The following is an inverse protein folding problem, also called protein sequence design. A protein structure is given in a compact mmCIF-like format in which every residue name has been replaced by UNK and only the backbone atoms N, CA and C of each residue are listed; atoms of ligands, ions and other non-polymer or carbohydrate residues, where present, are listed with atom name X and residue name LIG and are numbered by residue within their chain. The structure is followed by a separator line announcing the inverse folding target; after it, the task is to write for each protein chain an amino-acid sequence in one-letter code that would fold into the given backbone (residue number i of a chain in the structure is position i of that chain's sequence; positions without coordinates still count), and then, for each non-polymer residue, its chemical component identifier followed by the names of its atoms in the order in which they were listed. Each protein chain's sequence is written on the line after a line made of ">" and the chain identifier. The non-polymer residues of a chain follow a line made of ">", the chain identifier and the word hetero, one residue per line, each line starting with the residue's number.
data_IF_659650963083
#
_entry.id   IF_659650963083
#
_cell.length_a   1.000
_cell.length_b   1.000
_cell.length_c   1.000
_cell.angle_alpha   90.00
_cell.angle_beta   90.00
_cell.angle_gamma   90.00
#
_symmetry.space_group_name_H-M   'P 1'
#
loop_
_entity.id
_entity.type
_entity.pdbx_description
1 polymer ?
#
# COMPACT_ATOMS: atom_id res chain seq x y z
N UNK A 1 31.79 -18.66 -48.74
CA UNK A 1 32.71 -17.42 -48.08
C UNK A 1 31.70 -16.09 -47.94
N UNK A 2 31.20 -15.36 -48.94
CA UNK A 2 30.87 -14.33 -48.32
C UNK A 2 29.45 -14.17 -47.58
N UNK A 3 28.46 -14.98 -47.82
CA UNK A 3 27.45 -15.48 -47.16
C UNK A 3 27.62 -15.60 -45.62
N UNK A 4 28.92 -16.66 -45.15
CA UNK A 4 29.09 -16.24 -44.48
C UNK A 4 29.75 -15.39 -43.04
N UNK A 5 30.33 -14.37 -43.91
CA UNK A 5 31.09 -13.09 -43.82
C UNK A 5 29.91 -12.42 -43.65
N UNK A 6 28.93 -11.81 -44.30
CA UNK A 6 27.99 -11.42 -43.92
C UNK A 6 27.13 -11.28 -42.47
N UNK A 7 26.55 -12.66 -42.33
CA UNK A 7 26.48 -13.76 -40.99
C UNK A 7 27.65 -12.84 -39.49
N UNK A 8 28.21 -13.13 -40.33
CA UNK A 8 29.62 -12.82 -38.99
C UNK A 8 29.30 -10.83 -38.71
N UNK A 9 29.38 -10.33 -39.95
CA UNK A 9 29.15 -9.01 -39.99
C UNK A 9 27.43 -8.14 -39.09
N UNK A 10 26.77 -9.11 -39.48
CA UNK A 10 25.36 -8.91 -38.68
C UNK A 10 25.38 -9.38 -36.86
N UNK A 11 25.97 -10.32 -36.90
CA UNK A 11 26.12 -10.72 -35.73
C UNK A 11 27.30 -9.74 -34.76
N UNK A 12 28.28 -9.31 -35.21
CA UNK A 12 29.08 -8.26 -34.83
C UNK A 12 28.64 -6.57 -34.45
N UNK A 13 27.26 -6.34 -35.35
CA UNK A 13 26.91 -5.12 -35.53
C UNK A 13 25.86 -5.52 -34.15
N UNK A 14 25.08 -6.60 -34.33
CA UNK A 14 24.13 -6.60 -33.28
C UNK A 14 25.19 -6.57 -31.29
N UNK A 15 26.08 -7.27 -31.52
CA UNK A 15 26.84 -6.81 -30.35
C UNK A 15 26.98 -6.09 -30.03
N UNK A 16 27.26 -4.85 -31.24
CA UNK A 16 27.83 -3.57 -30.43
C UNK A 16 26.39 -2.57 -30.28
N UNK A 17 25.21 -3.02 -30.94
CA UNK A 17 24.12 -2.60 -30.07
C UNK A 17 23.97 -2.82 -28.72
N UNK A 18 23.86 -4.07 -28.39
CA UNK A 18 23.40 -4.64 -26.88
C UNK A 18 24.37 -4.07 -26.50
N UNK A 19 25.69 -3.95 -26.50
CA UNK A 19 27.03 -3.20 -25.62
C UNK A 19 26.61 -1.96 -25.63
N UNK A 20 26.56 -1.04 -26.74
CA UNK A 20 26.18 0.11 -26.64
C UNK A 20 25.05 0.46 -26.01
N UNK A 21 23.70 -0.35 -25.40
CA UNK A 21 22.29 -0.15 -24.78
C UNK A 21 22.55 -0.36 -23.04
N UNK A 22 23.67 -1.12 -22.81
CA UNK A 22 24.00 -1.85 -21.77
C UNK A 22 24.46 -0.39 -20.93
N UNK A 23 25.77 0.13 -21.95
CA UNK A 23 26.84 1.14 -20.94
C UNK A 23 25.67 2.44 -21.02
N UNK A 24 25.08 2.48 -21.60
CA UNK A 24 23.60 3.83 -21.53
C UNK A 24 22.80 3.43 -20.27
N UNK A 25 22.41 2.42 -19.92
CA UNK A 25 21.38 1.95 -18.95
C UNK A 25 22.38 1.92 -17.69
N UNK A 26 23.99 1.81 -17.53
CA UNK A 26 24.58 1.90 -16.73
C UNK A 26 25.16 3.51 -16.31
N UNK A 27 24.66 4.69 -17.04
CA UNK A 27 24.93 5.85 -16.70
C UNK A 27 23.85 6.38 -16.20
N UNK A 28 22.77 5.98 -15.99
CA UNK A 28 21.87 6.47 -15.80
C UNK A 28 21.84 7.17 -14.35
N UNK A 29 22.11 8.37 -14.12
CA UNK A 29 22.84 8.41 -12.27
C UNK A 29 21.66 9.11 -11.41
N UNK A 30 21.16 8.15 -11.14
CA UNK A 30 19.99 7.66 -9.82
C UNK A 30 19.91 8.92 -8.87
N UNK A 31 21.40 9.82 -8.49
CA UNK A 31 21.54 10.46 -7.71
C UNK A 31 21.32 11.95 -7.97
N UNK A 32 21.68 12.10 -9.57
CA UNK A 32 21.31 13.18 -9.77
C UNK A 32 19.99 13.48 -10.56
N UNK A 33 19.12 12.64 -10.86
CA UNK A 33 17.36 12.65 -10.13
C UNK A 33 16.69 13.36 -9.61
N UNK A 34 16.67 14.77 -9.71
CA UNK A 34 16.08 15.62 -8.88
C UNK A 34 14.54 15.72 -8.95
N UNK A 35 14.30 14.68 -7.95
CA UNK A 35 12.66 14.36 -7.85
C UNK A 35 12.62 16.00 -7.54
N UNK A 36 11.01 16.51 -8.34
CA UNK A 36 10.25 17.54 -8.17
C UNK A 36 10.57 17.45 -6.26
N UNK A 37 11.02 18.41 -5.76
CA UNK A 37 10.25 18.70 -4.57
C UNK A 37 9.07 18.80 -4.41
N UNK A 38 8.18 17.81 -4.44
CA UNK A 38 6.70 18.12 -4.36
C UNK A 38 6.41 19.13 -3.14
N UNK A 39 6.45 20.64 -3.72
CA UNK A 39 6.00 21.22 -2.53
C UNK A 39 4.57 20.84 -2.04
N UNK A 40 4.31 20.63 -1.03
CA UNK A 40 3.50 20.55 0.35
C UNK A 40 2.66 21.56 -0.10
N UNK A 41 1.31 20.95 -1.11
CA UNK A 41 0.41 21.94 -1.71
C UNK A 41 -0.03 22.85 -0.64
N UNK A 42 -0.21 22.93 0.60
CA UNK A 42 -0.52 23.39 1.56
C UNK A 42 0.58 23.42 2.90
N UNK A 43 0.25 24.58 3.88
CA UNK A 43 1.00 24.00 5.34
C UNK A 43 -0.18 22.60 6.25
N UNK A 44 0.83 22.16 6.59
CA UNK A 44 0.43 20.87 7.38
C UNK A 44 -0.13 19.62 6.22
N UNK A 45 0.14 19.95 4.90
CA UNK A 45 -0.30 19.00 3.84
C UNK A 45 0.08 17.48 4.25
N UNK A 46 -0.54 16.48 3.78
CA UNK A 46 -0.13 15.05 4.35
C UNK A 46 -0.57 14.00 3.50
N UNK A 47 -0.13 13.37 3.96
CA UNK A 47 -0.30 11.85 3.17
C UNK A 47 -0.80 10.63 3.70
N UNK A 48 -2.07 9.66 3.08
CA UNK A 48 -1.88 8.22 3.83
C UNK A 48 -1.63 7.37 2.37
N UNK A 49 -1.98 5.75 2.76
CA UNK A 49 -2.34 5.27 1.66
C UNK A 49 -3.53 5.15 1.67
N UNK A 50 -4.00 5.42 0.68
CA UNK A 50 -5.60 5.47 0.19
C UNK A 50 -5.94 4.01 -0.88
N UNK A 51 -6.90 3.39 -0.43
CA UNK A 51 -7.41 2.08 -1.09
C UNK A 51 -8.60 1.43 -0.86
N UNK A 52 -9.60 1.18 -1.78
CA UNK A 52 -11.21 1.06 -1.55
C UNK A 52 -11.01 -0.87 -1.51
N UNK A 53 -11.63 -1.42 -0.41
CA UNK A 53 -12.52 -3.09 -0.25
C UNK A 53 -11.33 -3.70 -0.89
N UNK A 54 -9.77 -3.12 -0.35
CA UNK A 54 -8.76 -4.26 -1.40
C UNK A 54 -8.58 -5.55 -0.62
N UNK A 55 -8.26 -6.80 -0.92
CA UNK A 55 -7.94 -8.35 -0.42
C UNK A 55 -7.60 -7.79 0.73
N UNK A 56 -5.67 -7.08 0.85
CA UNK A 56 -5.19 -6.93 1.84
C UNK A 56 -4.79 -5.90 2.14
N UNK A 57 -3.86 -5.70 3.39
CA UNK A 57 -3.03 -4.59 3.80
C UNK A 57 -1.86 -4.28 2.84
N UNK A 58 -0.98 -5.44 2.41
CA UNK A 58 0.17 -5.31 1.79
C UNK A 58 -0.34 -4.86 0.21
N UNK A 59 -1.10 -5.40 -0.06
CA UNK A 59 -1.44 -4.78 -1.88
C UNK A 59 -2.12 -3.56 -1.71
N UNK A 60 -2.97 -2.67 -0.51
CA UNK A 60 -3.15 -1.85 -0.52
C UNK A 60 -1.78 -0.78 -0.14
N UNK A 61 -0.71 -0.78 0.31
CA UNK A 61 0.20 -0.05 0.29
C UNK A 61 1.42 -0.41 -0.65
N UNK A 62 1.28 -1.36 -1.26
CA UNK A 62 1.77 -1.56 -2.97
C UNK A 62 1.81 -0.57 -3.91
N UNK A 63 0.20 -0.49 -3.63
CA UNK A 63 -0.49 -0.03 -5.15
C UNK A 63 -0.94 1.42 -4.96
N UNK A 64 -0.88 1.94 -3.23
CA UNK A 64 -1.59 2.95 -3.15
C UNK A 64 -1.21 3.84 -4.18
N UNK A 65 -1.66 5.23 -4.34
CA UNK A 65 -1.23 6.18 -4.89
C UNK A 65 -0.04 6.73 -3.94
N UNK A 66 0.54 7.72 -4.06
CA UNK A 66 1.60 8.76 -3.88
C UNK A 66 0.81 10.52 -3.91
N UNK A 67 -0.62 10.02 -3.32
CA UNK A 67 -0.97 11.76 -3.28
C UNK A 67 -1.50 12.32 -1.88
N UNK A 68 -1.36 13.87 -2.14
CA UNK A 68 -1.92 14.39 -0.93
C UNK A 68 -3.02 14.26 -0.55
N UNK A 69 -3.26 14.26 0.90
CA UNK A 69 -4.69 14.12 1.25
C UNK A 69 -5.54 15.53 1.04
N UNK A 70 -7.03 15.55 0.79
CA UNK A 70 -7.57 16.83 0.88
C UNK A 70 -7.90 17.94 1.56
N UNK A 71 -8.02 19.06 1.79
CA UNK A 71 -8.08 20.39 2.97
C UNK A 71 -9.34 19.93 3.75
N UNK A 72 -8.92 20.12 5.11
CA UNK A 72 -10.24 19.51 6.09
C UNK A 72 -9.84 18.17 6.37
N UNK A 73 -8.86 17.40 6.19
CA UNK A 73 -8.75 16.33 6.33
C UNK A 73 -7.42 16.05 7.68
N UNK A 74 -7.54 15.22 8.58
CA UNK A 74 -6.51 15.32 9.66
C UNK A 74 -5.66 13.93 9.95
N UNK A 75 -6.04 12.94 9.81
CA UNK A 75 -6.27 11.58 10.20
C UNK A 75 -6.05 10.62 9.00
N UNK A 76 -5.30 9.37 8.62
CA UNK A 76 -5.58 8.37 8.15
C UNK A 76 -6.37 7.55 9.10
N UNK A 77 -7.52 7.27 8.08
CA UNK A 77 -8.51 6.22 8.39
C UNK A 77 -8.35 4.86 7.76
N UNK A 78 -8.47 3.71 8.89
CA UNK A 78 -7.89 2.02 7.89
C UNK A 78 -9.45 1.58 9.00
N UNK A 79 -9.77 0.73 7.76
CA UNK A 79 -10.93 0.26 7.63
C UNK A 79 -10.59 -1.61 7.38
N UNK A 80 -10.05 -2.34 8.24
CA UNK A 80 -9.76 -3.95 7.95
C UNK A 80 -11.00 -5.09 9.12
N UNK A 81 -11.42 -5.83 7.74
CA UNK A 81 -11.80 -6.86 7.90
C UNK A 81 -11.18 -8.10 7.85
N UNK A 82 -11.50 -9.42 8.90
CA UNK A 82 -10.22 -10.27 8.86
C UNK A 82 -11.68 -11.65 9.37
N UNK A 83 -11.23 -12.53 9.41
CA UNK A 83 -12.00 -13.87 9.55
C UNK A 83 -11.52 -13.80 11.19
N UNK A 84 -12.23 -14.79 12.09
CA UNK A 84 -11.85 -15.12 13.35
C UNK A 84 -10.23 -15.87 13.55
N UNK A 85 -9.81 -16.10 12.00
CA UNK A 85 -8.42 -16.61 11.96
C UNK A 85 -7.28 -15.75 12.05
N UNK A 86 -7.62 -14.47 11.87
CA UNK A 86 -6.80 -13.50 11.51
C UNK A 86 -6.35 -13.20 10.54
N UNK A 87 -7.34 -14.12 9.29
CA UNK A 87 -7.07 -13.45 7.52
C UNK A 87 -7.71 -12.40 7.26
N UNK A 88 -7.00 -11.54 6.46
CA UNK A 88 -7.55 -10.38 5.85
C UNK A 88 -8.96 -11.18 4.73
N UNK A 89 -9.69 -10.34 4.69
CA UNK A 89 -11.27 -10.09 3.91
C UNK A 89 -11.22 -8.89 2.80
N UNK A 90 -11.13 -7.96 3.28
CA UNK A 90 -10.74 -6.36 3.32
C UNK A 90 -10.36 -5.38 3.75
N UNK A 91 -9.82 -4.51 2.81
CA UNK A 91 -8.74 -3.30 3.61
C UNK A 91 -9.24 -1.86 3.23
N UNK A 92 -10.04 -1.18 3.61
CA UNK A 92 -9.96 0.59 3.21
C UNK A 92 -9.05 1.18 3.77
N UNK A 93 -8.67 2.12 3.33
CA UNK A 93 -7.53 3.15 3.86
C UNK A 93 -7.89 4.76 2.97
N UNK A 94 -8.26 5.58 3.91
CA UNK A 94 -8.65 7.00 3.43
C UNK A 94 -7.86 7.91 4.12
N UNK A 95 -8.20 9.12 3.52
CA UNK A 95 -7.93 10.49 4.37
C UNK A 95 -8.92 10.86 5.11
N UNK A 96 -9.01 11.14 6.53
CA UNK A 96 -10.42 11.37 7.51
C UNK A 96 -10.35 12.54 7.98
N UNK A 97 -11.70 13.08 8.32
CA UNK A 97 -11.83 14.15 9.26
C UNK A 97 -11.79 13.52 10.65
N UNK A 98 -11.52 14.66 12.04
CA UNK A 98 -12.04 14.05 13.01
C UNK A 98 -13.61 13.29 13.77
N UNK A 99 -14.64 13.65 12.93
CA UNK A 99 -15.66 12.91 12.98
C UNK A 99 -16.00 11.75 12.70
N UNK A 100 -15.05 11.38 11.56
CA UNK A 100 -14.94 9.92 11.05
C UNK A 100 -14.24 9.43 11.86
N UNK A 101 -13.34 9.87 12.58
CA UNK A 101 -12.26 8.94 13.24
C UNK A 101 -12.72 9.01 15.01
N UNK A 102 -14.10 9.33 15.01
CA UNK A 102 -14.70 9.42 16.58
C UNK A 102 -15.03 8.42 17.38
N UNK A 103 -15.22 7.44 16.69
CA UNK A 103 -15.80 6.03 16.78
C UNK A 103 -14.12 5.11 16.26
N UNK A 104 -13.43 4.71 17.13
CA UNK A 104 -12.30 3.54 16.90
C UNK A 104 -12.57 2.33 18.07
N UNK A 105 -12.99 1.18 17.50
CA UNK A 105 -13.47 -0.21 18.24
C UNK A 105 -13.20 -1.29 17.39
N UNK A 106 -13.14 -2.34 17.99
CA UNK A 106 -13.04 -3.93 17.22
C UNK A 106 -14.67 -3.96 17.04
N UNK A 107 -15.05 -4.72 15.78
CA UNK A 107 -16.67 -5.11 16.04
C UNK A 107 -16.88 -6.31 15.81
N UNK A 108 -17.50 -7.41 16.21
CA UNK A 108 -17.90 -8.97 15.82
C UNK A 108 -18.95 -8.52 14.78
N UNK A 109 -18.94 -9.38 13.51
CA UNK A 109 -20.05 -9.12 12.83
C UNK A 109 -20.54 -10.52 12.78
N UNK A 110 -21.51 -11.02 13.21
CA UNK A 110 -22.59 -12.46 12.93
C UNK A 110 -23.00 -12.40 11.61
N UNK A 111 -22.94 -13.07 10.94
CA UNK A 111 -23.64 -13.10 9.22
C UNK A 111 -24.72 -14.45 9.48
N UNK A 112 -25.89 -14.10 9.11
CA UNK A 112 -26.64 -14.98 9.57
C UNK A 112 -27.15 -16.04 8.33
N UNK A 113 -26.54 -16.62 7.89
CA UNK A 113 -27.10 -17.44 6.67
C UNK A 113 -26.72 -19.42 7.01
N UNK A 114 -27.54 -19.83 7.12
CA UNK A 114 -27.08 -21.07 7.15
C UNK A 114 -26.00 -22.08 6.61
N UNK A 115 -24.97 -22.55 7.11
CA UNK A 115 -24.00 -23.28 6.74
C UNK A 115 -22.38 -22.80 7.10
N UNK A 116 -22.29 -21.30 7.41
CA UNK A 116 -20.74 -21.36 7.55
C UNK A 116 -21.39 -19.98 8.75
N UNK A 117 -21.56 -20.10 10.49
CA UNK A 117 -21.03 -19.59 11.85
C UNK A 117 -19.61 -18.66 11.33
N UNK A 118 -19.38 -17.77 10.26
CA UNK A 118 -18.02 -17.35 10.20
C UNK A 118 -18.39 -15.88 11.35
N UNK A 119 -17.45 -16.25 12.42
CA UNK A 119 -17.38 -14.66 13.37
C UNK A 119 -16.22 -14.03 12.58
N UNK A 120 -17.25 -13.02 11.89
CA UNK A 120 -16.15 -11.92 10.88
C UNK A 120 -15.56 -10.56 12.10
N UNK A 121 -13.83 -10.99 12.84
CA UNK A 121 -13.52 -9.68 13.13
C UNK A 121 -13.19 -8.81 12.31
N UNK A 122 -14.60 -7.66 12.84
CA UNK A 122 -14.12 -6.23 12.04
C UNK A 122 -13.35 -5.42 13.08
N UNK A 123 -11.67 -4.81 12.69
CA UNK A 123 -10.77 -4.23 13.35
C UNK A 123 -11.24 -2.82 12.68
N UNK A 124 -11.58 -1.85 13.71
CA UNK A 124 -11.00 -0.79 13.95
C UNK A 124 -10.87 0.28 12.76
N UNK A 125 -11.60 1.20 13.02
CA UNK A 125 -11.14 3.09 12.65
C UNK A 125 -9.97 2.82 13.51
N UNK A 126 -8.72 2.68 12.86
CA UNK A 126 -7.25 3.50 13.44
C UNK A 126 -7.28 4.75 12.47
N UNK A 127 -6.79 5.47 13.56
CA UNK A 127 -6.32 6.84 12.86
C UNK A 127 -5.33 7.02 13.66
N UNK A 128 -4.68 7.64 12.65
CA UNK A 128 -2.58 7.68 13.26
C UNK A 128 -2.26 9.32 11.63
N UNK A 129 -1.33 9.63 12.74
CA UNK A 129 -0.70 10.69 12.31
C UNK A 129 0.30 10.18 11.19
N UNK A 130 -0.17 9.87 10.55
CA UNK A 130 0.97 9.40 9.24
C UNK A 130 1.33 8.20 9.05
N UNK A 131 2.51 7.76 7.79
CA UNK A 131 3.05 6.45 7.51
C UNK A 131 4.05 5.35 8.34
N UNK A 132 3.16 4.86 9.38
CA UNK A 132 4.11 4.18 10.36
C UNK A 132 4.14 2.45 9.28
N UNK A 133 5.10 1.94 9.34
CA UNK A 133 5.31 0.18 9.09
C UNK A 133 4.16 -0.21 8.60
N UNK A 134 3.87 -0.55 7.26
CA UNK A 134 3.04 -1.69 6.91
C UNK A 134 2.29 -3.08 7.90
N UNK A 135 3.72 -3.24 7.65
CA UNK A 135 3.74 -4.60 9.09
C UNK A 135 2.95 -4.40 9.86
N UNK A 136 3.62 -3.62 10.65
CA UNK A 136 3.19 -2.84 11.99
C UNK A 136 1.66 -2.74 12.30
N UNK A 137 1.13 -1.96 11.32
CA UNK A 137 -0.21 -1.61 11.63
C UNK A 137 -0.88 -3.09 11.41
N UNK A 138 -0.87 -3.86 10.65
CA UNK A 138 -1.66 -5.34 10.60
C UNK A 138 -1.40 -6.33 11.82
N UNK A 139 0.31 -6.18 12.39
CA UNK A 139 -0.07 -6.80 14.07
C UNK A 139 -0.97 -5.78 14.85
N UNK A 140 -0.79 -4.71 14.50
CA UNK A 140 -0.91 -3.76 15.94
C UNK A 140 -2.58 -3.59 16.02
N UNK A 141 -3.23 -3.50 14.92
CA UNK A 141 -4.89 -4.06 14.75
C UNK A 141 -4.96 -4.91 14.84
N UNK A 142 -4.61 -6.34 14.48
CA UNK A 142 -4.69 -7.58 15.62
C UNK A 142 -4.76 -7.66 16.86
N UNK A 143 -3.30 -7.04 17.29
CA UNK A 143 -3.15 -7.02 18.87
C UNK A 143 -4.09 -6.28 19.59
N UNK A 144 -4.64 -5.32 19.02
CA UNK A 144 -5.96 -3.90 19.71
C UNK A 144 -7.03 -4.59 19.99
N UNK A 145 -7.19 -5.69 19.18
CA UNK A 145 -8.39 -6.31 18.73
C UNK A 145 -8.28 -7.82 19.54
N UNK A 146 -7.11 -8.08 19.94
CA UNK A 146 -6.98 -9.56 21.00
C UNK A 146 -7.36 -8.93 22.45
N UNK A 147 -6.37 -7.61 22.29
CA UNK A 147 -6.31 -6.98 24.00
C UNK A 147 -7.64 -6.43 24.37
N UNK A 148 -8.66 -6.26 23.36
CA UNK A 148 -9.57 -5.61 24.00
C UNK A 148 -10.61 -7.01 24.25
N UNK A 149 -10.39 -7.89 23.58
CA UNK A 149 -11.20 -9.08 23.98
C UNK A 149 -10.95 -9.87 25.44
N UNK A 150 -10.22 -9.47 26.20
CA UNK A 150 -9.61 -9.32 27.20
C UNK A 150 -10.06 -8.45 28.25
N UNK A 151 -10.79 -7.45 28.15
CA UNK A 151 -11.43 -6.64 28.42
C UNK A 151 -13.09 -6.31 28.64
N UNK A 152 -13.49 -7.24 28.08
CA UNK A 152 -14.91 -7.40 28.09
C UNK A 152 -15.36 -8.93 28.65
#
# INVERSE_FOLDING_TARGET
>A
MTLICHMLAVAFVQVLIVLGNWSLAKNINFYNVRLPVDPTPFPSSFKCFTCDNVVDNYNCNRWAEDKWCPPNTQYCLTVHHFTSHGRSTSVTKKCATREECHFVGCRHLRETSRTLLRLLKIALKVCWYYLINPKLQQRAVTAICKGMHILL
#
